data_IF_547604782381
#
_entry.id   IF_547604782381
#
_cell.length_a   1.000
_cell.length_b   1.000
_cell.length_c   1.000
_cell.angle_alpha   90.00
_cell.angle_beta   90.00
_cell.angle_gamma   90.00
#
_symmetry.space_group_name_H-M   'P 1'
#
loop_
_entity.id
_entity.type
_entity.pdbx_description
1 polymer ?
#
# COMPACT_ATOMS: atom_id res chain seq x y z
N UNK A 1 2.70 -19.61 6.13
CA UNK A 1 3.41 -18.23 6.68
C UNK A 1 2.52 -17.43 7.49
N UNK A 2 2.74 -16.94 8.70
CA UNK A 2 1.98 -16.08 9.46
C UNK A 2 1.66 -14.70 8.92
N UNK A 3 0.74 -14.23 8.12
CA UNK A 3 0.25 -13.04 7.81
C UNK A 3 1.04 -11.96 8.52
N UNK A 4 1.33 -10.67 8.13
CA UNK A 4 2.06 -9.84 8.71
C UNK A 4 1.01 -9.14 10.06
N UNK A 5 0.16 -8.88 9.56
CA UNK A 5 -1.14 -8.73 10.68
C UNK A 5 -1.35 -8.95 12.04
N UNK A 6 -0.74 -10.93 11.60
CA UNK A 6 -0.94 -12.13 12.72
C UNK A 6 0.19 -12.00 13.92
N UNK A 7 1.41 -11.18 13.34
CA UNK A 7 2.78 -11.10 13.61
C UNK A 7 2.70 -9.70 14.84
N UNK A 8 2.10 -8.40 14.11
CA UNK A 8 1.92 -7.45 14.58
C UNK A 8 0.84 -7.57 16.23
N UNK A 9 -0.49 -8.36 15.67
CA UNK A 9 -1.22 -8.54 17.40
C UNK A 9 -0.41 -9.49 18.10
N UNK A 10 0.38 -10.35 18.11
CA UNK A 10 1.33 -10.90 19.27
C UNK A 10 2.43 -10.40 19.48
N UNK A 11 2.53 -8.88 19.14
CA UNK A 11 3.06 -7.82 20.24
C UNK A 11 2.67 -7.75 21.19
N UNK A 12 3.75 -7.65 22.08
CA UNK A 12 3.01 -7.00 23.34
C UNK A 12 1.93 -8.21 24.41
N UNK A 13 1.66 -9.61 23.20
CA UNK A 13 1.09 -10.80 24.14
C UNK A 13 2.04 -11.08 25.33
N UNK A 14 1.73 -11.15 26.37
CA UNK A 14 2.76 -11.63 27.67
C UNK A 14 1.07 -12.58 28.68
N UNK A 15 1.46 -13.95 28.36
CA UNK A 15 0.11 -15.15 29.15
C UNK A 15 0.86 -14.87 31.01
N UNK A 16 1.61 -14.45 31.26
CA UNK A 16 1.96 -14.21 32.59
C UNK A 16 1.46 -13.30 33.23
N UNK A 17 1.34 -12.02 32.64
CA UNK A 17 0.56 -11.14 33.12
C UNK A 17 -0.91 -10.90 31.80
N UNK A 18 -1.22 -11.85 31.54
CA UNK A 18 -2.51 -11.36 31.10
C UNK A 18 -2.81 -10.21 29.71
N UNK A 19 -1.97 -10.24 29.15
CA UNK A 19 -1.68 -9.45 28.32
C UNK A 19 -2.28 -10.39 26.94
N UNK A 20 -3.13 -10.00 26.05
CA UNK A 20 -3.54 -10.18 24.88
C UNK A 20 -2.80 -9.68 23.56
N UNK A 21 -2.02 -9.00 23.53
CA UNK A 21 -1.43 -8.06 22.51
C UNK A 21 -1.85 -7.26 21.62
N UNK A 22 -1.36 -6.81 20.95
CA UNK A 22 -1.89 -5.73 19.82
C UNK A 22 -3.45 -5.84 19.53
N UNK A 23 -4.59 -5.20 19.46
CA UNK A 23 -5.83 -5.35 18.94
C UNK A 23 -5.48 -5.51 17.19
N UNK A 24 -6.58 -6.63 16.99
CA UNK A 24 -6.74 -6.14 15.54
C UNK A 24 -7.29 -5.04 14.76
N UNK A 25 -6.32 -4.40 14.14
CA UNK A 25 -6.30 -2.80 13.76
C UNK A 25 -5.62 -3.08 12.20
N UNK A 26 -6.04 -2.14 11.46
CA UNK A 26 -6.06 -1.92 10.05
C UNK A 26 -4.24 -1.10 10.02
N UNK A 27 -3.41 -1.67 9.37
CA UNK A 27 -2.44 -0.61 8.78
C UNK A 27 -2.88 1.12 8.34
N UNK A 28 -2.09 2.30 9.29
CA UNK A 28 -2.57 2.94 8.44
C UNK A 28 -1.29 3.37 7.72
N UNK A 29 -1.40 4.57 6.65
CA UNK A 29 -0.23 5.12 5.63
C UNK A 29 0.96 4.41 5.96
N UNK A 30 1.30 5.43 7.55
CA UNK A 30 2.97 5.02 7.62
C UNK A 30 3.11 3.60 8.03
N UNK A 31 2.44 2.37 8.39
CA UNK A 31 2.86 1.10 8.68
C UNK A 31 2.76 0.38 6.83
N UNK A 32 1.52 0.87 6.09
CA UNK A 32 1.45 -0.04 4.90
C UNK A 32 2.89 0.85 4.18
N UNK A 33 3.25 2.02 4.38
CA UNK A 33 4.65 2.55 3.60
C UNK A 33 5.73 2.16 4.14
N UNK A 34 5.96 0.63 5.00
CA UNK A 34 7.29 0.26 5.46
C UNK A 34 7.63 -0.99 4.55
N UNK A 35 8.37 -1.35 4.58
CA UNK A 35 9.11 -2.22 3.90
C UNK A 35 9.90 -3.43 4.69
N UNK A 36 9.31 -4.29 5.09
CA UNK A 36 9.46 -5.48 6.38
C UNK A 36 10.30 -6.42 5.36
N UNK A 37 11.22 -7.05 6.34
CA UNK A 37 11.87 -8.28 5.91
C UNK A 37 12.04 -9.56 6.90
N UNK A 38 11.22 -10.69 6.35
CA UNK A 38 11.19 -11.54 7.30
C UNK A 38 11.26 -13.12 6.60
N UNK A 39 12.36 -13.82 7.03
CA UNK A 39 13.16 -14.90 6.77
C UNK A 39 13.98 -14.70 5.41
N UNK A 40 14.61 -13.59 5.03
CA UNK A 40 14.66 -13.25 4.34
C UNK A 40 14.05 -12.87 2.99
N UNK A 41 12.56 -12.79 3.00
CA UNK A 41 11.16 -12.49 1.94
C UNK A 41 11.18 -10.83 2.25
N UNK A 42 11.20 -9.57 1.27
CA UNK A 42 10.92 -8.55 1.58
C UNK A 42 9.62 -8.37 1.77
N UNK A 43 8.62 -7.85 2.00
CA UNK A 43 7.31 -7.92 2.34
C UNK A 43 7.11 -6.41 2.04
N UNK A 44 5.69 -6.08 1.17
CA UNK A 44 5.33 -4.75 0.84
C UNK A 44 3.87 -4.87 1.38
N UNK A 45 3.60 -3.72 1.52
CA UNK A 45 1.76 -3.63 1.90
C UNK A 45 1.54 -2.30 1.16
N UNK A 46 0.00 -2.70 0.62
CA UNK A 46 -0.48 -1.64 -0.25
C UNK A 46 -1.49 -0.87 0.75
N UNK A 47 -2.01 0.33 0.94
CA UNK A 47 -3.12 0.77 1.81
C UNK A 47 -4.48 0.33 1.12
N UNK A 48 -5.04 -0.10 2.48
CA UNK A 48 -6.51 -0.34 2.45
C UNK A 48 -7.68 0.31 1.17
N UNK A 49 -7.16 1.55 1.02
CA UNK A 49 -8.52 2.21 -0.32
C UNK A 49 -8.33 1.62 -1.52
N UNK A 50 -7.18 0.93 -1.30
CA UNK A 50 -6.98 -0.06 -3.02
C UNK A 50 -8.17 -1.80 -2.54
N UNK A 51 -8.54 -1.80 -1.88
CA UNK A 51 -9.44 -3.51 -1.48
C UNK A 51 -10.79 -2.73 -1.51
N UNK A 52 -11.22 -3.61 -2.71
CA UNK A 52 -12.82 -3.83 -3.12
C UNK A 52 -13.73 -4.60 -2.50
N UNK A 53 -13.10 -5.13 -1.33
CA UNK A 53 -13.75 -6.04 -0.13
C UNK A 53 -14.77 -4.68 0.96
N UNK A 54 -13.72 -4.09 1.66
CA UNK A 54 -14.63 -3.20 2.29
C UNK A 54 -14.43 -2.15 2.11
N UNK A 55 -13.94 -1.18 1.11
CA UNK A 55 -13.93 -0.10 0.64
C UNK A 55 -14.06 -0.05 -0.68
N UNK A 56 -15.52 1.62 -0.90
CA UNK A 56 -15.58 0.92 -2.12
C UNK A 56 -14.94 2.45 -3.00
N UNK A 57 -13.89 2.91 -2.52
CA UNK A 57 -12.94 4.05 -2.98
C UNK A 57 -12.45 4.03 -3.90
N UNK A 58 -11.94 2.66 -4.21
CA UNK A 58 -11.05 2.25 -5.41
C UNK A 58 -12.49 2.37 -6.80
N UNK A 59 -13.38 2.38 -6.41
CA UNK A 59 -14.54 2.38 -7.43
C UNK A 59 -15.04 3.91 -8.10
N UNK A 60 -14.44 4.58 -7.44
CA UNK A 60 -14.57 6.13 -7.87
C UNK A 60 -12.57 7.04 -7.89
N UNK A 61 -12.48 7.24 -8.96
CA UNK A 61 -11.29 7.64 -9.76
C UNK A 61 -10.30 8.86 -9.14
N UNK A 62 -11.58 9.85 -9.28
CA UNK A 62 -11.53 10.57 -8.92
C UNK A 62 -11.12 10.84 -7.00
N UNK A 63 -12.27 10.57 -6.38
CA UNK A 63 -11.91 10.17 -4.99
C UNK A 63 -10.40 9.00 -5.01
N UNK A 64 -10.30 8.46 -5.51
CA UNK A 64 -9.15 7.24 -5.19
C UNK A 64 -7.67 8.48 -5.60
N UNK A 65 -7.77 9.29 -7.05
CA UNK A 65 -6.40 10.00 -6.67
C UNK A 65 -6.47 11.07 -5.54
N UNK A 66 -7.28 12.08 -5.49
CA UNK A 66 -6.89 12.50 -3.99
C UNK A 66 -6.99 12.31 -3.05
N UNK A 67 -7.63 10.84 -2.62
CA UNK A 67 -7.03 9.86 -1.43
C UNK A 67 -5.23 9.56 -1.53
N UNK A 68 -5.43 9.34 -2.73
CA UNK A 68 -3.66 9.09 -2.78
C UNK A 68 -2.85 10.24 -2.37
N UNK A 69 -2.92 11.20 -3.32
CA UNK A 69 -2.64 12.90 -2.94
C UNK A 69 -2.03 12.99 -1.68
N UNK A 70 -3.65 13.37 -0.95
CA UNK A 70 -3.47 13.15 0.29
C UNK A 70 -2.37 12.26 1.22
N UNK A 71 -2.61 10.54 1.14
CA UNK A 71 -1.81 10.16 1.72
C UNK A 71 -0.12 10.19 1.70
N UNK A 72 0.28 10.91 0.41
CA UNK A 72 1.63 11.12 -0.05
C UNK A 72 1.93 12.53 0.97
N UNK A 73 0.99 13.23 0.56
CA UNK A 73 1.03 14.07 1.55
C UNK A 73 1.53 14.42 3.11
N UNK A 74 0.69 13.24 3.61
CA UNK A 74 0.77 12.96 5.07
C UNK A 74 1.91 12.30 5.10
N UNK A 75 2.33 11.30 4.60
CA UNK A 75 3.57 10.37 4.28
C UNK A 75 4.80 11.51 4.67
N UNK A 76 4.65 12.25 3.52
CA UNK A 76 5.90 13.53 3.66
C UNK A 76 6.21 14.50 4.83
N UNK A 77 4.87 14.61 5.61
CA UNK A 77 5.07 15.80 6.21
C UNK A 77 5.23 14.36 7.77
N UNK A 78 4.80 13.32 8.02
CA UNK A 78 4.46 12.11 9.12
C UNK A 78 5.19 11.46 9.24
N UNK A 79 6.05 11.00 8.36
CA UNK A 79 7.41 10.21 8.43
C UNK A 79 8.79 10.83 9.28
N UNK A 80 8.65 9.80 10.25
CA UNK A 80 9.46 9.99 11.62
C UNK A 80 11.15 8.76 11.14
N UNK A 81 10.82 7.98 10.45
CA UNK A 81 11.90 6.72 10.52
C UNK A 81 12.74 6.84 9.38
N UNK A 82 13.95 6.52 9.80
CA UNK A 82 14.77 6.35 8.97
C UNK A 82 14.43 5.79 7.89
N UNK A 83 15.09 6.62 6.26
CA UNK A 83 14.92 5.81 5.02
C UNK A 83 13.34 6.46 4.54
N UNK A 84 13.22 6.26 3.28
CA UNK A 84 12.28 7.10 2.33
C UNK A 84 10.70 6.05 2.34
N UNK A 85 9.83 6.70 2.46
CA UNK A 85 8.25 6.01 2.80
C UNK A 85 8.49 5.44 1.44
N UNK A 86 7.63 4.07 1.07
CA UNK A 86 7.06 3.47 -0.10
C UNK A 86 6.10 3.58 0.08
N UNK A 87 5.20 4.24 -1.05
CA UNK A 87 3.26 4.11 -1.29
C UNK A 87 3.36 2.83 -2.36
N UNK A 88 2.61 1.85 -2.04
CA UNK A 88 1.76 1.01 -3.57
C UNK A 88 0.94 1.08 -3.61
N UNK A 89 0.71 1.24 -5.11
CA UNK A 89 -0.10 1.81 -5.36
C UNK A 89 -0.89 0.33 -6.37
N UNK A 90 -2.45 -0.15 -6.27
CA UNK A 90 -1.95 -1.18 -7.50
C UNK A 90 -3.00 -0.60 -8.53
N UNK A 91 -3.09 -0.89 -9.62
CA UNK A 91 -3.85 -0.45 -10.71
C UNK A 91 -4.68 -1.56 -11.43
N UNK A 92 -5.46 -1.23 -11.48
CA UNK A 92 -6.99 -2.55 -12.14
C UNK A 92 -7.08 -1.55 -13.28
N UNK A 93 -7.44 -3.04 -14.17
CA UNK A 93 -8.36 -2.68 -15.09
C UNK A 93 -9.21 -1.82 -15.51
N UNK A 94 -9.99 -1.87 -14.51
CA UNK A 94 -11.27 -1.32 -14.52
C UNK A 94 -10.74 0.71 -13.84
N UNK A 95 -9.65 0.82 -13.50
CA UNK A 95 -8.93 1.85 -13.46
C UNK A 95 -8.08 2.80 -14.36
N UNK A 96 -7.82 2.20 -15.27
CA UNK A 96 -6.88 2.19 -16.44
C UNK A 96 -8.24 2.54 -17.89
N UNK A 97 -9.32 1.82 -17.87
CA UNK A 97 -10.34 2.11 -18.97
C UNK A 97 -11.46 2.64 -18.54
N UNK A 98 -12.63 3.34 -19.93
CA UNK A 98 -13.20 3.91 -19.03
C UNK A 98 -13.21 5.92 -19.76
N UNK A 99 -14.04 6.75 -19.25
CA UNK A 99 -13.95 7.86 -19.04
C UNK A 99 -13.34 8.74 -18.16
N UNK A 100 -12.56 8.09 -16.88
CA UNK A 100 -11.67 8.57 -16.37
C UNK A 100 -10.85 8.18 -16.36
N UNK A 101 -10.04 7.75 -16.85
CA UNK A 101 -8.84 7.50 -17.63
C UNK A 101 -7.64 8.72 -17.49
N UNK A 102 -8.56 9.57 -18.67
CA UNK A 102 -7.58 10.98 -18.43
C UNK A 102 -6.76 11.20 -16.50
N UNK A 103 -7.71 11.55 -15.92
CA UNK A 103 -7.71 11.99 -14.96
C UNK A 103 -6.50 10.78 -13.68
N UNK A 104 -6.48 9.64 -14.11
CA UNK A 104 -5.46 8.71 -13.45
C UNK A 104 -4.44 8.77 -14.13
N UNK A 105 -4.17 8.88 -15.52
CA UNK A 105 -3.02 9.19 -16.87
C UNK A 105 -2.55 10.34 -15.90
N UNK A 106 -3.09 11.45 -15.56
CA UNK A 106 -2.83 12.44 -15.27
C UNK A 106 -1.66 12.39 -14.12
N UNK A 107 -2.37 11.91 -13.22
CA UNK A 107 -1.75 10.79 -11.77
C UNK A 107 -0.44 10.70 -12.21
N UNK A 108 -0.53 9.81 -12.96
CA UNK A 108 0.75 8.93 -13.52
C UNK A 108 1.88 9.42 -13.95
N UNK A 109 1.73 10.87 -14.66
CA UNK A 109 2.41 11.35 -15.42
C UNK A 109 2.92 12.12 -14.57
N UNK A 110 2.01 12.75 -13.53
CA UNK A 110 2.80 13.46 -12.32
C UNK A 110 3.92 12.32 -11.71
N UNK A 111 3.38 11.28 -11.61
CA UNK A 111 4.29 10.55 -10.75
C UNK A 111 5.90 10.31 -11.82
N UNK A 112 5.46 9.70 -12.37
CA UNK A 112 6.14 10.11 -13.41
C UNK A 112 7.30 11.08 -13.54
N UNK A 113 6.84 12.42 -13.57
CA UNK A 113 7.76 13.50 -13.38
C UNK A 113 8.22 14.33 -11.69
N UNK A 114 7.76 12.53 -10.88
CA UNK A 114 8.82 13.43 -9.41
C UNK A 114 7.84 14.07 -8.67
N UNK A 115 7.04 14.92 -8.86
CA UNK A 115 6.04 15.57 -8.01
C UNK A 115 4.59 15.43 -8.46
N UNK A 116 4.38 15.35 -6.94
CA UNK A 116 2.51 15.24 -6.97
C UNK A 116 2.42 15.72 -5.73
N UNK A 117 1.35 16.60 -5.60
CA UNK A 117 0.84 17.77 -4.24
C UNK A 117 1.58 18.27 -3.66
N UNK A 118 3.09 18.79 -3.87
CA UNK A 118 3.66 19.65 -2.83
C UNK A 118 4.86 18.47 -2.85
N UNK A 119 4.85 16.79 -2.88
CA UNK A 119 5.84 15.89 -2.48
C UNK A 119 7.04 15.77 -3.93
N UNK A 120 7.68 15.96 -3.56
CA UNK A 120 9.01 14.96 -4.42
C UNK A 120 8.51 13.44 -4.18
N UNK A 121 8.42 12.88 -5.25
CA UNK A 121 7.99 11.17 -5.61
C UNK A 121 9.11 10.37 -6.17
N UNK A 122 9.14 9.86 -6.28
CA UNK A 122 10.24 8.59 -7.13
C UNK A 122 9.49 7.54 -7.33
N UNK A 123 9.11 7.14 -8.61
CA UNK A 123 8.53 5.69 -9.05
C UNK A 123 9.88 4.59 -9.19
N UNK A 124 9.11 3.65 -9.08
CA UNK A 124 10.32 2.39 -8.89
C UNK A 124 9.62 1.01 -8.68
N UNK A 125 10.61 0.04 -9.46
CA UNK A 125 9.80 -1.42 -10.06
C UNK A 125 10.31 -2.17 -7.95
N UNK A 126 9.94 -3.15 -7.34
CA UNK A 126 10.05 -3.74 -6.30
C UNK A 126 9.88 -5.51 -6.62
N UNK A 127 11.20 -5.82 -6.68
CA UNK A 127 10.82 -7.67 -7.40
C UNK A 127 10.71 -8.14 -6.29
N UNK A 128 9.54 -8.29 -5.26
CA UNK A 128 9.38 -8.96 -3.48
C UNK A 128 7.72 -9.24 -3.67
N UNK A 129 7.61 -10.13 -2.84
CA UNK A 129 6.68 -10.77 -2.23
C UNK A 129 5.54 -9.87 -1.49
N UNK A 130 4.51 -8.98 -2.25
CA UNK A 130 3.57 -8.30 -1.63
C UNK A 130 2.58 -8.88 -0.70
N UNK A 131 2.21 -8.77 0.19
CA UNK A 131 1.18 -9.06 1.51
C UNK A 131 0.21 -8.39 1.48
N UNK A 132 -0.93 -9.30 0.78
CA UNK A 132 -2.49 -7.84 0.92
C UNK A 132 -2.53 -8.84 2.60
N UNK A 133 -3.77 -7.67 2.85
CA UNK A 133 -4.33 -8.05 4.12
C UNK A 133 -4.79 -9.07 4.66
N UNK A 134 -5.31 -10.02 3.65
CA UNK A 134 -6.13 -11.17 3.63
C UNK A 134 -5.74 -12.09 2.86
N UNK A 135 -5.14 -12.91 3.56
CA UNK A 135 -4.18 -14.48 3.68
C UNK A 135 -3.50 -15.00 1.93
N UNK A 136 -3.39 -13.81 1.19
CA UNK A 136 -2.98 -14.10 -0.55
C UNK A 136 -1.74 -13.21 -0.98
N UNK A 137 -0.57 -13.56 -1.07
CA UNK A 137 0.30 -13.77 -1.46
C UNK A 137 0.56 -12.99 -3.11
N UNK A 138 0.84 -11.90 -3.46
CA UNK A 138 1.26 -11.50 -4.59
C UNK A 138 2.86 -11.87 -4.87
N UNK A 139 3.05 -12.73 -5.73
CA UNK A 139 4.14 -12.92 -6.74
C UNK A 139 4.26 -11.98 -7.98
N UNK A 140 5.73 -11.13 -8.15
CA UNK A 140 5.23 -10.51 -8.79
C UNK A 140 6.07 -11.25 -9.98
N UNK A 141 5.13 -11.34 -11.08
CA UNK A 141 5.13 -12.74 -11.91
C UNK A 141 4.26 -13.69 -12.24
N UNK A 142 3.03 -13.99 -11.47
CA UNK A 142 2.12 -14.90 -12.01
C UNK A 142 0.94 -14.35 -12.40
N UNK A 143 1.09 -14.83 -14.13
CA UNK A 143 -0.09 -14.64 -14.84
C UNK A 143 -1.58 -14.63 -14.28
N UNK A 144 -2.47 -14.17 -14.36
CA UNK A 144 -3.62 -14.49 -13.82
C UNK A 144 -4.85 -13.72 -13.11
N UNK A 145 -4.37 -12.36 -12.82
CA UNK A 145 -5.28 -11.25 -12.16
C UNK A 145 -4.67 -9.86 -13.16
N UNK A 146 -5.30 -9.10 -13.89
CA UNK A 146 -4.81 -8.22 -14.23
C UNK A 146 -4.62 -6.95 -13.29
N UNK A 147 -3.55 -7.20 -12.44
CA UNK A 147 -3.34 -5.84 -11.38
C UNK A 147 -1.77 -5.72 -11.48
N UNK A 148 -1.73 -4.51 -11.93
CA UNK A 148 -0.47 -3.81 -11.74
C UNK A 148 -0.10 -3.13 -10.51
N UNK A 149 1.45 -3.37 -10.07
CA UNK A 149 2.19 -2.66 -8.85
C UNK A 149 2.51 -1.83 -9.33
N UNK A 150 2.39 -0.39 -8.66
CA UNK A 150 3.88 0.51 -8.80
C UNK A 150 3.75 1.12 -7.36
N UNK A 151 5.33 1.09 -7.31
CA UNK A 151 5.43 1.83 -6.02
C UNK A 151 6.14 3.33 -6.29
N UNK A 152 5.89 4.31 -5.18
CA UNK A 152 6.16 6.23 -5.20
C UNK A 152 7.02 6.16 -4.07
#
# INVERSE_FOLDING_TARGET
MLPLLQVFESLGKNEKMGLGGRPPRPFGPLNTSKIFKRFGDTILCYPLLFELKDFYISADPAVLIDEIKLNLEFMSKRWKLSGRPTFCMVLREENVSGEYFSHMLDLLIALKNGYVNGVRVRVGRVHVSVCFWENRVFESGKEGQGKHLICV
#
